data_IF_308618604363
#
_entry.id   IF_308618604363
#
_cell.length_a   1.000
_cell.length_b   1.000
_cell.length_c   1.000
_cell.angle_alpha   90.00
_cell.angle_beta   90.00
_cell.angle_gamma   90.00
#
_symmetry.space_group_name_H-M   'P 1'
#
loop_
_entity.id
_entity.type
_entity.pdbx_description
1 polymer ?
#
# COMPACT_ATOMS: atom_id res chain seq x y z
N UNK A 1 5.23 -9.86 -5.57
CA UNK A 1 4.18 -9.22 -4.40
C UNK A 1 4.47 -9.27 -2.61
N UNK A 2 5.09 -8.74 -1.65
CA UNK A 2 5.57 -8.87 -0.56
C UNK A 2 5.10 -9.38 0.40
N UNK A 3 4.00 -10.54 0.48
CA UNK A 3 3.53 -10.99 1.23
C UNK A 3 3.31 -10.99 2.51
N UNK A 4 4.51 -11.12 3.46
CA UNK A 4 4.63 -11.18 4.48
C UNK A 4 4.88 -9.53 5.02
N UNK A 5 5.25 -9.14 4.45
CA UNK A 5 4.99 -7.59 4.41
C UNK A 5 3.68 -6.75 4.78
N UNK A 6 2.74 -7.56 3.99
CA UNK A 6 1.67 -6.70 3.38
C UNK A 6 0.60 -7.36 4.65
N UNK A 7 1.08 -8.57 4.92
CA UNK A 7 0.23 -9.37 6.02
C UNK A 7 0.20 -9.04 7.52
N UNK A 8 1.79 -8.92 7.67
CA UNK A 8 1.84 -7.69 9.14
C UNK A 8 1.47 -6.47 9.03
N UNK A 9 0.86 -5.88 8.03
CA UNK A 9 -0.06 -4.28 8.21
C UNK A 9 -1.22 -4.69 8.96
N UNK A 10 -1.44 -6.26 8.76
CA UNK A 10 -3.53 -6.44 8.86
C UNK A 10 -3.55 -7.14 10.05
N UNK A 11 -2.31 -8.40 10.57
CA UNK A 11 -2.10 -8.98 11.75
C UNK A 11 -2.57 -8.46 12.76
N UNK A 12 -2.07 -7.09 13.24
CA UNK A 12 -2.63 -6.78 14.36
C UNK A 12 -3.76 -6.30 14.77
N UNK A 13 -4.88 -6.44 13.60
CA UNK A 13 -6.16 -6.09 13.59
C UNK A 13 -7.36 -7.14 13.42
N UNK A 14 -6.56 -7.98 12.77
CA UNK A 14 -6.70 -9.61 12.28
C UNK A 14 -7.96 -10.40 13.22
N UNK A 15 -9.21 -10.54 13.44
CA UNK A 15 -9.72 -11.46 14.82
C UNK A 15 -9.26 -12.92 14.40
N UNK A 16 -9.01 -12.72 16.06
CA UNK A 16 -8.24 -14.25 16.26
C UNK A 16 -9.10 -15.27 16.93
N UNK A 17 -9.11 -16.39 16.57
CA UNK A 17 -10.08 -17.49 16.77
C UNK A 17 -10.57 -17.47 18.16
N UNK A 18 -11.90 -17.47 18.25
CA UNK A 18 -12.48 -17.52 19.49
C UNK A 18 -13.59 -18.98 19.61
N UNK A 19 -14.57 -18.93 20.71
CA UNK A 19 -15.17 -19.91 20.49
C UNK A 19 -16.70 -20.31 19.38
N UNK A 20 -16.30 -18.79 18.37
CA UNK A 20 -17.27 -18.75 17.37
C UNK A 20 -16.42 -19.33 15.72
N UNK A 21 -17.44 -19.04 15.17
CA UNK A 21 -16.85 -19.60 13.38
C UNK A 21 -15.56 -18.99 13.12
N UNK A 22 -14.61 -19.76 13.37
CA UNK A 22 -13.25 -19.54 12.95
C UNK A 22 -12.85 -18.42 11.83
N UNK A 23 -12.45 -17.53 11.73
CA UNK A 23 -11.83 -16.54 11.17
C UNK A 23 -11.62 -17.29 9.32
N UNK A 24 -11.52 -16.76 8.35
CA UNK A 24 -11.07 -17.61 7.34
C UNK A 24 -9.29 -16.91 7.49
N UNK A 25 -8.19 -17.61 6.73
CA UNK A 25 -6.67 -17.10 6.60
C UNK A 25 -6.98 -15.48 6.18
N UNK A 26 -5.70 -14.88 7.20
CA UNK A 26 -5.74 -13.37 6.72
C UNK A 26 -4.84 -13.58 5.14
N UNK A 27 -4.17 -14.37 4.92
CA UNK A 27 -3.53 -14.36 3.55
C UNK A 27 -4.56 -14.56 2.32
N UNK A 28 -5.80 -15.39 2.45
CA UNK A 28 -6.70 -15.93 1.66
C UNK A 28 -7.69 -14.40 1.30
N UNK A 29 -8.08 -13.89 2.67
CA UNK A 29 -8.98 -12.44 2.47
C UNK A 29 -8.27 -11.70 1.88
N UNK A 30 -6.87 -11.42 1.79
CA UNK A 30 -6.35 -10.13 1.53
C UNK A 30 -6.20 -10.39 0.01
N UNK A 31 -5.96 -11.81 -0.47
CA UNK A 31 -5.81 -12.52 -2.04
C UNK A 31 -7.10 -12.06 -2.47
N UNK A 32 -8.47 -12.51 -1.74
CA UNK A 32 -9.66 -11.96 -2.61
C UNK A 32 -9.98 -10.59 -2.55
N UNK A 33 -9.73 -9.62 -1.63
CA UNK A 33 -9.31 -8.08 -1.83
C UNK A 33 -8.53 -7.91 -2.96
N UNK A 34 -6.92 -8.49 -3.28
CA UNK A 34 -7.04 -7.88 -4.55
C UNK A 34 -7.59 -8.09 -5.25
N UNK A 35 -8.74 -9.25 -5.79
CA UNK A 35 -9.03 -10.22 -6.79
C UNK A 35 -10.17 -8.65 -6.82
N UNK A 36 -10.88 -8.19 -6.08
CA UNK A 36 -11.93 -7.00 -5.62
C UNK A 36 -11.11 -6.14 -6.70
N UNK A 37 -10.21 -5.47 -6.38
CA UNK A 37 -9.48 -4.68 -6.98
C UNK A 37 -9.12 -4.52 -8.50
N UNK A 38 -8.55 -5.48 -8.89
CA UNK A 38 -8.10 -6.02 -9.85
C UNK A 38 -9.16 -6.00 -11.03
N UNK A 39 -10.20 -6.55 -10.94
CA UNK A 39 -11.49 -7.20 -11.45
C UNK A 39 -12.36 -5.82 -11.12
N UNK A 40 -12.45 -5.17 -10.50
CA UNK A 40 -13.41 -4.56 -10.15
C UNK A 40 -14.74 -5.08 -9.63
N UNK A 41 -14.59 -5.78 -9.10
CA UNK A 41 -16.02 -6.58 -8.59
C UNK A 41 -16.10 -6.00 -7.01
N UNK A 42 -18.05 -5.97 -6.71
CA UNK A 42 -18.31 -5.90 -5.58
C UNK A 42 -18.00 -6.67 -4.78
N UNK A 43 -18.56 -6.69 -3.55
CA UNK A 43 -18.80 -8.04 -2.68
C UNK A 43 -19.80 -9.54 -2.99
N UNK A 44 -20.67 -8.75 -3.47
CA UNK A 44 -21.23 -10.21 -3.95
C UNK A 44 -20.91 -10.71 -5.43
N UNK A 45 -20.17 -9.84 -6.16
CA UNK A 45 -20.15 -10.24 -7.55
C UNK A 45 -18.31 -11.08 -7.27
N UNK A 46 -17.74 -10.72 -6.04
CA UNK A 46 -16.44 -11.41 -5.46
C UNK A 46 -17.12 -12.50 -5.18
N UNK A 47 -18.09 -13.15 -4.25
CA UNK A 47 -18.60 -14.63 -3.71
C UNK A 47 -19.08 -15.15 -4.74
N UNK A 48 -19.68 -14.89 -6.13
CA UNK A 48 -19.74 -15.50 -7.32
C UNK A 48 -18.94 -15.76 -7.58
N UNK A 49 -18.06 -14.83 -8.13
CA UNK A 49 -16.91 -15.35 -8.84
C UNK A 49 -15.84 -16.50 -8.04
N UNK A 50 -15.57 -16.27 -7.24
CA UNK A 50 -14.97 -17.36 -6.48
C UNK A 50 -16.42 -18.81 -5.99
N UNK A 51 -17.04 -18.81 -6.54
CA UNK A 51 -18.19 -19.81 -6.79
C UNK A 51 -17.69 -20.71 -8.46
N UNK A 52 -17.94 -19.65 -9.11
CA UNK A 52 -17.98 -19.83 -10.67
C UNK A 52 -16.58 -20.31 -11.12
N UNK A 53 -15.80 -19.37 -10.73
CA UNK A 53 -14.02 -19.22 -11.41
C UNK A 53 -12.89 -19.97 -10.68
N UNK A 54 -12.89 -21.17 -10.93
CA UNK A 54 -11.80 -21.78 -10.07
C UNK A 54 -10.69 -21.62 -9.96
N UNK A 55 -9.94 -20.41 -11.34
CA UNK A 55 -8.50 -20.16 -11.06
C UNK A 55 -8.57 -18.95 -9.97
N UNK A 56 -9.78 -18.03 -10.40
CA UNK A 56 -9.68 -17.23 -8.87
C UNK A 56 -10.20 -17.49 -7.55
N UNK A 57 -10.51 -18.58 -7.32
CA UNK A 57 -10.69 -19.62 -6.22
C UNK A 57 -9.22 -19.93 -5.40
N UNK A 58 -8.81 -20.77 -6.94
CA UNK A 58 -7.15 -21.27 -6.42
C UNK A 58 -6.10 -19.95 -6.24
N UNK A 59 -6.35 -18.76 -7.17
CA UNK A 59 -5.49 -17.84 -6.34
C UNK A 59 -5.66 -17.42 -4.77
N UNK A 60 -6.94 -17.29 -4.61
CA UNK A 60 -7.18 -16.74 -3.07
C UNK A 60 -6.85 -18.43 -2.12
N UNK A 61 -6.56 -18.86 -2.25
CA UNK A 61 -5.78 -20.47 -1.96
C UNK A 61 -6.85 -21.78 -0.84
N UNK A 62 -8.64 -20.76 -1.37
CA UNK A 62 -8.96 -21.86 -0.98
C UNK A 62 -9.37 -23.29 -1.88
N UNK A 63 -9.46 -24.68 -1.20
CA UNK A 63 -9.27 -25.55 -1.79
C UNK A 63 -11.00 -25.91 -2.16
N UNK A 64 -11.05 -27.02 -3.03
CA UNK A 64 -12.51 -26.90 -3.44
C UNK A 64 -13.45 -27.41 -2.70
N UNK A 65 -12.96 -28.26 -1.37
CA UNK A 65 -13.84 -28.52 -0.33
C UNK A 65 -14.41 -27.84 1.18
N UNK A 66 -13.35 -26.50 0.88
CA UNK A 66 -14.04 -25.62 1.85
C UNK A 66 -14.66 -24.27 1.37
N UNK A 67 -16.05 -24.02 2.66
CA UNK A 67 -16.52 -23.32 1.92
C UNK A 67 -16.34 -21.60 1.54
N UNK A 68 -16.59 -21.13 0.54
CA UNK A 68 -16.08 -20.01 0.19
C UNK A 68 -16.91 -19.22 1.40
N UNK A 69 -15.72 -17.86 1.16
CA UNK A 69 -16.18 -16.66 2.14
C UNK A 69 -17.56 -15.69 1.27
N UNK A 70 -18.30 -16.04 2.24
CA UNK A 70 -20.02 -14.91 1.74
C UNK A 70 -19.64 -13.51 1.40
N UNK A 71 -20.84 -12.61 0.85
CA UNK A 71 -20.65 -11.65 0.57
C UNK A 71 -20.61 -10.22 2.11
N UNK A 72 -20.90 -11.36 3.32
CA UNK A 72 -21.00 -10.18 4.13
C UNK A 72 -19.60 -10.31 5.23
N UNK A 73 -19.12 -11.43 4.87
CA UNK A 73 -17.47 -11.47 4.59
C UNK A 73 -16.67 -10.90 4.56
N UNK A 74 -16.68 -11.06 3.25
CA UNK A 74 -15.89 -9.96 2.34
C UNK A 74 -16.29 -8.51 2.69
N UNK A 75 -17.27 -8.34 2.86
CA UNK A 75 -17.55 -6.75 3.29
C UNK A 75 -16.73 -6.32 4.77
N UNK A 76 -17.01 -7.36 5.68
CA UNK A 76 -16.28 -7.28 6.74
C UNK A 76 -14.86 -7.10 7.11
N UNK A 77 -14.51 -7.72 6.12
CA UNK A 77 -12.50 -7.04 5.88
C UNK A 77 -12.43 -6.19 5.43
N UNK A 78 -13.17 -5.67 4.17
CA UNK A 78 -13.07 -4.24 3.70
C UNK A 78 -13.33 -3.46 4.48
N UNK A 79 -14.26 -3.23 5.55
CA UNK A 79 -14.45 -2.50 6.88
C UNK A 79 -13.26 -2.76 7.56
N UNK A 80 -12.74 -3.68 8.03
CA UNK A 80 -11.71 -3.34 8.70
C UNK A 80 -10.54 -3.26 8.28
N UNK A 81 -10.34 -2.95 6.89
CA UNK A 81 -8.93 -2.15 6.10
C UNK A 81 -9.27 -1.30 6.16
N UNK A 82 -10.47 -0.74 6.13
CA UNK A 82 -10.73 0.68 5.83
C UNK A 82 -10.92 1.52 7.75
N UNK A 83 -11.45 1.14 8.29
CA UNK A 83 -11.58 1.22 9.91
C UNK A 83 -10.17 1.80 10.56
N UNK A 84 -8.88 1.02 9.81
CA UNK A 84 -7.88 0.10 10.72
C UNK A 84 -6.68 1.64 9.37
N UNK A 85 -7.34 2.25 8.25
CA UNK A 85 -6.01 2.84 7.36
C UNK A 85 -5.33 2.10 6.62
N UNK A 86 -5.52 1.00 6.56
CA UNK A 86 -4.65 -0.12 5.94
C UNK A 86 -4.35 0.39 4.67
N UNK A 87 -4.78 0.67 3.55
CA UNK A 87 -4.29 1.11 2.38
C UNK A 87 -3.48 1.64 1.64
N UNK A 88 -3.13 3.16 2.66
CA UNK A 88 -1.81 3.49 2.83
C UNK A 88 -0.58 2.81 2.93
N UNK A 89 -0.49 1.97 4.15
CA UNK A 89 0.64 1.01 4.61
C UNK A 89 0.36 0.22 3.52
N UNK A 90 -0.39 -0.75 2.90
CA UNK A 90 -0.09 -1.53 1.99
C UNK A 90 0.58 -0.69 0.76
N UNK A 91 0.51 0.17 0.39
CA UNK A 91 1.36 0.71 -0.75
C UNK A 91 2.31 1.14 -0.18
N UNK A 92 2.92 1.81 0.72
CA UNK A 92 3.94 2.21 1.22
C UNK A 92 4.82 0.41 1.25
N UNK A 93 4.25 -0.21 1.94
CA UNK A 93 4.66 -1.85 1.91
C UNK A 93 5.11 -2.39 0.29
N UNK A 94 4.38 -1.91 -0.37
CA UNK A 94 4.39 -2.47 -1.98
C UNK A 94 5.86 -1.58 -3.05
N UNK A 95 5.57 -0.36 -2.26
CA UNK A 95 6.68 0.62 -2.81
C UNK A 95 7.57 0.52 -2.01
N UNK A 96 8.65 0.08 -0.64
CA UNK A 96 9.52 -0.41 -0.22
C UNK A 96 9.55 -1.56 -0.99
N UNK A 97 9.30 -2.31 -1.40
CA UNK A 97 9.67 -3.64 -1.67
C UNK A 97 9.92 -3.43 -3.68
N UNK A 98 9.35 -2.33 -4.36
CA UNK A 98 9.40 -1.50 -5.20
C UNK A 98 10.95 -0.89 -5.99
N UNK A 99 11.43 -0.42 -4.82
CA UNK A 99 12.00 0.87 -4.36
C UNK A 99 13.98 -0.26 -4.71
N UNK A 100 13.39 -1.71 -3.82
CA UNK A 100 14.67 -2.49 -3.95
C UNK A 100 15.29 -2.79 -5.81
N UNK A 101 13.80 -2.97 -6.44
CA UNK A 101 14.52 -3.03 -8.52
C UNK A 101 13.90 -1.53 -8.59
N UNK A 102 14.40 -0.45 -8.35
CA UNK A 102 14.34 0.77 -9.14
C UNK A 102 13.14 1.52 -9.62
N UNK A 103 11.63 0.83 -9.13
CA UNK A 103 10.70 1.05 -9.22
C UNK A 103 9.61 1.90 -8.44
N UNK A 104 9.01 2.78 -8.45
CA UNK A 104 7.80 3.32 -7.85
C UNK A 104 6.78 2.96 -8.22
N UNK A 105 5.46 2.94 -6.90
CA UNK A 105 4.23 2.94 -7.71
C UNK A 105 3.56 4.06 -6.72
N UNK A 106 2.96 5.22 -7.74
CA UNK A 106 1.90 5.82 -7.23
C UNK A 106 0.69 5.00 -7.76
N UNK A 107 -0.60 6.00 -6.71
CA UNK A 107 -1.89 5.01 -7.32
C UNK A 107 -2.11 5.01 -8.54
N UNK A 108 -2.39 4.36 -9.02
CA UNK A 108 -2.72 4.02 -10.26
C UNK A 108 -1.80 3.70 -11.33
N UNK A 109 -0.31 4.37 -11.25
CA UNK A 109 0.63 4.47 -12.03
C UNK A 109 2.04 3.67 -11.60
N UNK A 110 2.49 3.06 -12.06
CA UNK A 110 4.02 2.23 -11.97
C UNK A 110 5.57 3.47 -12.59
N UNK A 111 5.71 4.17 -12.20
CA UNK A 111 7.18 4.63 -12.24
C UNK A 111 8.43 4.07 -12.08
N UNK A 112 9.34 4.19 -12.88
CA UNK A 112 10.93 4.17 -12.54
C UNK A 112 11.09 5.03 -12.05
N UNK A 113 11.93 4.74 -11.07
CA UNK A 113 12.54 5.77 -9.51
C UNK A 113 13.42 6.61 -9.97
N UNK A 114 14.61 6.59 -11.40
CA UNK A 114 15.62 6.84 -12.02
C UNK A 114 15.27 7.81 -12.10
N UNK A 115 14.10 8.40 -12.74
CA UNK A 115 13.54 9.55 -13.71
C UNK A 115 12.89 10.26 -12.25
N UNK A 116 12.72 10.38 -11.47
CA UNK A 116 12.84 11.28 -10.62
C UNK A 116 13.93 11.15 -9.21
N UNK A 117 14.81 12.38 -9.58
CA UNK A 117 15.86 13.05 -8.86
C UNK A 117 15.03 12.65 -7.38
N UNK A 118 15.44 11.66 -6.71
CA UNK A 118 15.57 11.81 -5.34
C UNK A 118 16.32 12.44 -4.92
N UNK A 119 16.02 13.97 -3.70
CA UNK A 119 17.20 14.47 -3.12
C UNK A 119 17.50 13.46 -2.45
N UNK A 120 19.09 13.52 -2.58
CA UNK A 120 19.56 12.64 -2.24
C UNK A 120 19.13 12.04 -0.05
N UNK A 121 18.95 11.75 0.31
CA UNK A 121 18.81 11.49 1.79
C UNK A 121 20.28 11.23 2.24
N UNK A 122 20.82 12.36 2.43
CA UNK A 122 21.92 13.10 3.36
C UNK A 122 22.08 14.21 3.33
N UNK A 123 21.29 15.04 3.93
CA UNK A 123 21.94 16.78 4.27
C UNK A 123 21.02 16.86 6.12
N UNK A 124 22.45 16.25 6.31
CA UNK A 124 22.87 16.87 8.18
C UNK A 124 21.06 17.32 8.88
N UNK A 125 21.21 16.72 10.51
CA UNK A 125 21.80 16.59 11.25
C UNK A 125 22.62 18.26 11.82
N UNK A 126 21.98 18.66 12.75
CA UNK A 126 22.15 19.85 13.61
C UNK A 126 22.13 21.26 13.08
N UNK A 127 20.49 21.85 13.68
CA UNK A 127 19.99 23.19 13.29
C UNK A 127 21.61 24.40 13.64
N UNK A 128 22.34 24.46 13.10
CA UNK A 128 23.21 26.17 13.16
C UNK A 128 23.44 26.27 11.80
N UNK A 129 22.91 27.92 12.20
CA UNK A 129 22.42 28.78 11.00
C UNK A 129 24.17 28.99 11.34
N UNK A 130 24.72 29.51 9.97
CA UNK A 130 25.84 29.83 9.73
C UNK A 130 25.79 31.59 9.69
N UNK A 131 26.57 32.32 10.92
CA UNK A 131 26.71 33.78 10.78
C UNK A 131 27.85 34.06 9.44
N UNK A 132 27.85 34.44 8.43
CA UNK A 132 28.72 35.18 8.00
C UNK A 132 28.15 35.75 6.51
N UNK A 133 27.72 37.16 7.01
CA UNK A 133 27.19 38.17 5.72
C UNK A 133 28.74 38.62 5.57
N UNK A 134 29.12 38.54 4.67
CA UNK A 134 30.62 39.93 4.13
C UNK A 134 30.51 39.96 2.83
N UNK A 135 30.21 41.05 2.52
CA UNK A 135 30.47 42.49 1.86
C UNK A 135 30.93 42.10 0.40
N UNK A 136 30.35 42.52 -1.20
CA UNK A 136 31.01 43.29 -1.80
C UNK A 136 30.20 44.42 -1.80
N UNK A 137 31.07 45.60 -1.14
CA UNK A 137 30.79 47.28 -1.96
C UNK A 137 31.20 47.22 -3.31
N UNK A 138 31.85 48.03 -4.17
CA UNK A 138 30.77 49.45 -4.42
C UNK A 138 31.20 49.35 -6.21
N UNK A 139 30.17 49.89 -6.99
CA UNK A 139 30.58 51.27 -7.22
C UNK A 139 29.31 51.69 -7.95
N UNK A 140 29.14 53.15 -7.35
CA UNK A 140 28.57 54.41 -8.18
C UNK A 140 28.66 54.35 -9.78
N UNK A 141 27.79 55.44 -10.72
CA UNK A 141 27.31 56.35 -10.70
C UNK A 141 26.43 56.77 -11.69
N UNK A 142 25.33 57.37 -12.17
CA UNK A 142 24.65 58.45 -11.03
C UNK A 142 23.86 59.18 -12.30
N UNK A 143 22.86 60.17 -11.70
CA UNK A 143 21.90 61.44 -11.95
C UNK A 143 21.62 60.71 -13.51
N UNK A 144 20.42 61.88 -13.90
CA UNK A 144 19.39 62.63 -13.21
C UNK A 144 18.34 63.46 -15.09
N UNK A 145 16.89 63.52 -14.47
CA UNK A 145 16.37 64.11 -15.46
C UNK A 145 14.99 64.04 -15.16
#
# INVERSE_FOLDING_TARGET
>A
MPWSALLSQIQPHYPTAGRGRHPYALETMLRIHFLQHWYALSDPAMEEALYEIASMRQFARLSFLEAIPDETTILNFRHLLERHGVAPKLLEAVNRHLQGKGLLLRQGTILDATIIETPSSTKNSSGTRDPAMHQTKKASNGSSG
#
